data_IF_993743078894
#
_entry.id   IF_993743078894
#
_cell.length_a   1.000
_cell.length_b   1.000
_cell.length_c   1.000
_cell.angle_alpha   90.00
_cell.angle_beta   90.00
_cell.angle_gamma   90.00
#
_symmetry.space_group_name_H-M   'P 1'
#
loop_
_entity.id
_entity.type
_entity.pdbx_description
1 polymer ?
#
# COMPACT_ATOMS: atom_id res chain seq x y z
N UNK A 1 8.96 9.19 -4.64
CA UNK A 1 7.92 8.23 -5.83
C UNK A 1 6.43 9.19 -5.56
N UNK A 2 6.35 9.69 -6.65
CA UNK A 2 5.08 10.43 -6.76
C UNK A 2 4.19 9.16 -6.81
N UNK A 3 2.48 9.20 -6.23
CA UNK A 3 1.68 8.17 -6.14
C UNK A 3 1.28 7.80 -7.70
N UNK A 4 1.20 8.46 -9.11
CA UNK A 4 0.89 8.28 -10.16
C UNK A 4 2.20 7.33 -10.82
N UNK A 5 3.27 7.29 -10.26
CA UNK A 5 4.49 6.79 -11.10
C UNK A 5 4.14 5.15 -9.98
N UNK A 6 3.70 5.67 -8.65
CA UNK A 6 3.70 3.84 -7.98
C UNK A 6 2.88 3.04 -8.92
N UNK A 7 1.54 4.15 -9.46
CA UNK A 7 -0.07 3.44 -10.05
C UNK A 7 0.71 2.99 -11.35
N UNK A 8 1.20 3.62 -12.34
CA UNK A 8 1.78 3.21 -13.42
C UNK A 8 2.77 2.07 -13.41
N UNK A 9 3.54 1.68 -12.80
CA UNK A 9 4.59 0.89 -12.12
C UNK A 9 3.66 -0.38 -11.94
N UNK A 10 2.65 -0.83 -10.87
CA UNK A 10 2.05 -1.27 -10.43
C UNK A 10 0.94 -1.87 -11.42
N UNK A 11 0.51 -1.13 -12.53
CA UNK A 11 -0.34 -1.43 -13.96
C UNK A 11 0.79 -2.18 -15.05
N UNK A 12 1.88 -1.62 -14.97
CA UNK A 12 3.29 -2.42 -15.63
C UNK A 12 3.09 -3.89 -15.19
N UNK A 13 2.95 -4.12 -13.74
CA UNK A 13 3.41 -5.13 -13.36
C UNK A 13 2.21 -6.05 -13.15
N UNK A 14 0.85 -5.73 -13.71
CA UNK A 14 -0.30 -6.22 -12.95
C UNK A 14 -0.70 -6.30 -11.80
N UNK A 15 -0.04 -5.73 -10.69
CA UNK A 15 -0.43 -5.70 -9.66
C UNK A 15 -1.85 -5.36 -9.34
N UNK A 16 -2.38 -6.63 -8.82
CA UNK A 16 -4.07 -6.41 -8.43
C UNK A 16 -4.28 -6.07 -7.20
N UNK A 17 -3.39 -6.32 -6.26
CA UNK A 17 -3.95 -6.33 -4.84
C UNK A 17 -2.68 -5.61 -4.36
N UNK A 18 -2.68 -4.58 -3.58
CA UNK A 18 -1.05 -3.40 -2.78
C UNK A 18 -2.16 -3.61 -1.70
N UNK A 19 -0.67 -3.82 -0.46
CA UNK A 19 -1.08 -3.62 0.91
C UNK A 19 0.09 -2.17 1.35
N UNK A 20 -0.94 -1.63 1.58
CA UNK A 20 -0.55 -0.30 2.05
C UNK A 20 -0.20 0.27 3.33
N UNK A 21 1.14 0.41 3.92
CA UNK A 21 1.63 1.03 4.94
C UNK A 21 1.22 2.29 5.02
N UNK A 22 1.66 3.03 6.31
CA UNK A 22 1.68 4.44 6.53
C UNK A 22 2.00 4.88 7.95
N UNK A 23 2.59 5.95 8.06
CA UNK A 23 2.48 6.34 9.35
C UNK A 23 0.94 7.31 10.07
N UNK A 24 0.80 7.30 11.81
CA UNK A 24 -0.78 7.37 12.15
C UNK A 24 -1.01 9.22 11.25
N UNK A 25 0.22 9.89 10.77
CA UNK A 25 -0.02 11.35 10.60
C UNK A 25 -0.35 10.98 9.20
N UNK A 26 -0.77 10.53 8.45
CA UNK A 26 -1.28 10.56 6.86
C UNK A 26 -2.64 9.51 6.71
N UNK A 27 -3.24 9.16 7.90
CA UNK A 27 -4.29 8.66 8.25
C UNK A 27 -5.45 9.43 6.74
N UNK A 28 -5.67 10.65 6.72
CA UNK A 28 -6.74 11.34 6.31
C UNK A 28 -6.31 11.49 4.53
N UNK A 29 -4.90 11.16 4.61
CA UNK A 29 -4.05 10.95 2.69
C UNK A 29 -4.51 9.47 2.73
N UNK A 30 -4.37 8.27 3.51
CA UNK A 30 -4.50 7.18 3.14
C UNK A 30 -5.58 6.36 1.89
N UNK A 31 -7.08 7.11 2.91
CA UNK A 31 -8.28 7.19 2.02
C UNK A 31 -8.47 7.73 1.02
N UNK A 32 -7.56 8.72 0.54
CA UNK A 32 -7.80 9.46 -0.32
C UNK A 32 -6.82 8.56 -1.58
N UNK A 33 -5.74 8.16 -1.58
CA UNK A 33 -4.74 7.02 -2.11
C UNK A 33 -5.72 5.81 -2.35
N UNK A 34 -6.26 5.10 -1.37
CA UNK A 34 -7.04 4.20 -1.50
C UNK A 34 -8.05 3.74 -2.54
N UNK A 35 -9.02 5.52 -2.77
CA UNK A 35 -10.14 5.90 -3.50
C UNK A 35 -9.37 5.80 -4.87
N UNK A 36 -8.30 6.29 -5.15
CA UNK A 36 -7.03 6.11 -6.45
C UNK A 36 -7.01 5.34 -6.73
N UNK A 37 -6.67 4.25 -6.27
CA UNK A 37 -5.91 2.99 -6.50
C UNK A 37 -7.23 1.95 -7.02
N UNK A 38 -8.28 2.20 -6.14
CA UNK A 38 -9.51 1.49 -6.53
C UNK A 38 -10.36 1.78 -7.81
N UNK A 39 -10.03 3.41 -7.83
CA UNK A 39 -11.04 3.81 -9.86
C UNK A 39 -9.60 3.27 -10.49
N UNK A 40 -8.79 2.97 -10.12
CA UNK A 40 -7.57 2.55 -11.56
C UNK A 40 -7.70 1.20 -11.35
N UNK A 41 -8.25 0.18 -10.42
CA UNK A 41 -8.64 -1.63 -10.63
C UNK A 41 -7.36 -2.07 -9.79
N UNK A 42 -7.00 -1.31 -8.70
CA UNK A 42 -6.30 -2.11 -7.87
C UNK A 42 -6.88 -1.83 -6.24
N UNK A 43 -6.80 -3.13 -5.80
CA UNK A 43 -7.63 -3.22 -4.60
C UNK A 43 -6.64 -2.75 -3.47
N UNK A 44 -6.77 -1.61 -2.44
CA UNK A 44 -6.00 -1.60 -1.41
C UNK A 44 -6.16 -2.33 -0.33
N UNK A 45 -5.02 -2.93 0.41
CA UNK A 45 -5.28 -3.01 1.98
C UNK A 45 -4.88 -2.35 2.68
N UNK A 46 -5.65 -1.58 3.27
CA UNK A 46 -4.73 -0.60 4.26
C UNK A 46 -4.61 -1.61 5.85
N UNK A 47 -2.93 -1.42 6.29
CA UNK A 47 -2.79 -1.43 7.61
C UNK A 47 -2.90 -1.10 8.47
N UNK A 48 -3.88 -0.98 9.47
CA UNK A 48 -4.16 -0.24 10.37
C UNK A 48 -3.31 -0.58 11.79
N UNK A 49 -2.75 -1.28 11.75
CA UNK A 49 -1.60 -1.84 13.16
C UNK A 49 -0.68 -0.90 13.43
N UNK A 50 -0.45 -0.24 14.80
CA UNK A 50 0.48 0.51 15.17
C UNK A 50 1.91 -0.75 14.77
N UNK A 51 2.48 -0.81 13.87
CA UNK A 51 4.08 -1.26 13.64
C UNK A 51 5.03 -0.81 14.93
N UNK A 52 5.20 -1.67 15.61
CA UNK A 52 6.10 -1.45 17.17
C UNK A 52 7.47 -2.12 16.58
N UNK A 53 7.99 -2.03 15.41
CA UNK A 53 9.68 -2.77 15.45
C UNK A 53 9.61 -2.42 13.84
N UNK A 54 10.96 -2.25 13.61
CA UNK A 54 12.09 -1.98 12.24
C UNK A 54 12.30 -3.57 11.06
N UNK A 55 11.54 -4.47 11.95
CA UNK A 55 11.92 -5.89 11.88
C UNK A 55 10.85 -6.50 11.15
N UNK A 56 9.75 -5.93 10.11
CA UNK A 56 9.09 -6.87 10.23
C UNK A 56 8.21 -5.86 8.87
N UNK A 57 9.05 -5.86 8.00
CA UNK A 57 8.31 -6.38 6.52
C UNK A 57 7.29 -7.04 6.43
N UNK A 58 6.42 -6.72 6.60
CA UNK A 58 4.63 -7.77 6.92
C UNK A 58 4.56 -8.41 5.45
N UNK A 59 5.44 -8.84 4.56
CA UNK A 59 5.44 -9.63 3.93
C UNK A 59 4.89 -11.05 3.62
N UNK A 60 4.70 -11.38 5.04
CA UNK A 60 3.87 -12.81 5.24
C UNK A 60 2.78 -12.31 5.00
N UNK A 61 2.02 -11.58 6.30
CA UNK A 61 0.65 -10.64 5.82
C UNK A 61 0.12 -10.75 4.38
N UNK A 62 0.76 -9.85 4.22
CA UNK A 62 0.68 -9.29 2.75
C UNK A 62 0.47 -10.38 1.64
N UNK A 63 1.60 -11.74 1.82
CA UNK A 63 1.35 -12.64 1.18
C UNK A 63 0.34 -13.66 1.62
N UNK A 64 -0.56 -13.81 3.05
CA UNK A 64 -1.63 -14.34 3.66
C UNK A 64 -2.79 -13.57 3.13
N UNK A 65 -3.09 -12.06 2.28
CA UNK A 65 -3.63 -11.55 2.21
C UNK A 65 -3.87 -11.33 0.59
N UNK A 66 -2.55 -12.13 -0.49
CA UNK A 66 -2.59 -12.50 -1.62
C UNK A 66 -2.40 -11.15 -2.05
N UNK A 67 -1.77 -10.17 -1.79
CA UNK A 67 -0.98 -8.69 -1.90
C UNK A 67 0.08 -9.36 -2.96
N UNK A 68 -0.35 -8.36 -4.30
CA UNK A 68 1.09 -8.54 -5.04
C UNK A 68 2.19 -7.52 -5.13
N UNK A 69 1.57 -6.80 -4.27
CA UNK A 69 2.63 -5.55 -3.54
C UNK A 69 2.69 -4.89 -2.43
N UNK A 70 3.62 -4.06 -2.00
CA UNK A 70 3.75 -3.37 -0.51
C UNK A 70 3.87 -1.87 -1.39
N UNK A 71 2.89 -1.05 -0.93
CA UNK A 71 3.23 0.29 -0.88
C UNK A 71 3.43 0.93 0.58
N UNK A 72 4.94 1.23 0.40
CA UNK A 72 5.39 2.23 1.95
C UNK A 72 4.93 3.57 2.16
N UNK A 73 4.50 4.55 2.43
CA UNK A 73 4.24 5.38 2.52
C UNK A 73 4.79 6.35 3.54
N UNK A 74 5.26 7.37 3.50
CA UNK A 74 6.10 8.37 4.59
C UNK A 74 7.46 8.07 5.32
N UNK A 75 8.38 6.94 4.84
CA UNK A 75 9.71 6.56 5.11
C UNK A 75 10.48 6.91 4.35
N UNK A 76 12.06 7.64 4.53
CA UNK A 76 12.66 8.11 3.69
C UNK A 76 13.72 6.67 3.79
#
# INVERSE_FOLDING_TARGET
>A
MELEEAIEAMKKEKVKRVFIQFPEGLKSKILEIADILEKNGIDPIICLENTYGACDLRDEEALRLKCDAILHLGHN
#
